data_IF_802749228484
#
_entry.id   IF_802749228484
#
_cell.length_a   1.000
_cell.length_b   1.000
_cell.length_c   1.000
_cell.angle_alpha   90.00
_cell.angle_beta   90.00
_cell.angle_gamma   90.00
#
_symmetry.space_group_name_H-M   'P 1'
#
loop_
_entity.id
_entity.type
_entity.pdbx_description
1 polymer ?
#
# COMPACT_ATOMS: atom_id res chain seq x y z
N UNK A 1 -2.61 -4.44 -2.42
CA UNK A 1 -2.27 -3.51 -3.09
C UNK A 1 -3.92 -2.19 -3.01
N UNK A 2 -3.66 -1.63 -1.55
CA UNK A 2 -5.06 -0.77 -1.82
C UNK A 2 -5.11 0.18 -2.64
N UNK A 3 -6.35 0.61 -2.66
CA UNK A 3 -6.61 2.13 -3.95
C UNK A 3 -6.16 3.30 -3.26
N UNK A 4 -5.38 3.05 -2.03
CA UNK A 4 -4.62 3.99 -1.60
C UNK A 4 -2.75 4.29 -1.90
N UNK A 5 -2.64 3.61 -2.47
CA UNK A 5 -1.29 2.88 -2.59
C UNK A 5 -0.75 3.80 -3.85
N UNK A 6 -1.52 4.58 -4.34
CA UNK A 6 -0.84 5.48 -5.63
C UNK A 6 -0.62 7.24 -5.50
N UNK A 7 0.18 7.55 -5.60
CA UNK A 7 -0.19 9.10 -5.34
C UNK A 7 -1.32 10.00 -6.13
N UNK A 8 -1.38 9.51 -7.35
CA UNK A 8 -2.84 10.13 -7.98
C UNK A 8 -3.84 9.56 -7.79
N UNK A 9 -4.11 8.52 -6.93
CA UNK A 9 -5.33 7.93 -6.37
C UNK A 9 -5.67 9.06 -4.85
N UNK A 10 -4.43 9.07 -4.07
CA UNK A 10 -4.15 10.11 -2.78
C UNK A 10 -4.26 11.69 -3.67
N UNK A 11 -4.07 12.12 -4.39
CA UNK A 11 -4.22 13.42 -4.96
C UNK A 11 -5.55 13.56 -5.55
N UNK A 12 -6.50 12.59 -5.87
CA UNK A 12 -8.02 12.42 -6.36
C UNK A 12 -8.89 12.61 -4.92
N UNK A 13 -8.36 12.03 -3.87
CA UNK A 13 -9.20 11.63 -2.65
C UNK A 13 -8.99 13.04 -1.67
N UNK A 14 -8.27 13.59 -1.97
CA UNK A 14 -7.66 14.79 -1.14
C UNK A 14 -8.96 16.32 -2.16
N UNK A 15 -8.89 15.91 -3.92
CA UNK A 15 -9.62 16.93 -4.35
C UNK A 15 -10.86 16.59 -4.20
N UNK A 16 -11.14 15.58 -3.99
CA UNK A 16 -13.06 15.13 -3.74
C UNK A 16 -13.39 15.60 -2.06
N UNK A 17 -12.54 15.52 -1.06
CA UNK A 17 -12.90 16.27 -0.03
C UNK A 17 -12.50 17.64 0.13
N UNK A 18 -12.35 18.11 -0.56
CA UNK A 18 -11.79 20.04 -0.88
C UNK A 18 -13.35 20.52 -0.50
N UNK A 19 -13.93 21.03 0.29
CA UNK A 19 -15.42 21.32 -0.17
C UNK A 19 -15.55 22.97 -0.94
N UNK A 20 -15.25 22.60 -2.20
CA UNK A 20 -15.37 23.53 -3.42
C UNK A 20 -17.30 23.85 -3.76
N UNK A 21 -17.34 24.68 -3.78
CA UNK A 21 -18.69 25.37 -3.35
C UNK A 21 -19.23 25.31 -4.76
N UNK A 22 -19.70 23.48 -5.11
CA UNK A 22 -19.70 23.38 -7.00
C UNK A 22 -18.62 23.61 -8.18
N UNK A 23 -18.05 24.56 -7.40
CA UNK A 23 -17.16 24.84 -8.88
C UNK A 23 -15.70 24.21 -8.97
N UNK A 24 -15.92 23.12 -10.05
CA UNK A 24 -15.12 22.25 -10.46
C UNK A 24 -13.93 23.24 -11.17
N UNK A 25 -12.93 22.81 -10.62
CA UNK A 25 -11.28 23.96 -11.33
C UNK A 25 -11.10 25.20 -10.56
N UNK A 26 -11.52 25.28 -9.15
CA UNK A 26 -11.31 26.69 -8.38
C UNK A 26 -9.88 27.12 -7.89
N UNK A 27 -9.29 27.72 -7.76
CA UNK A 27 -8.17 28.45 -7.53
C UNK A 27 -7.61 27.34 -6.71
N UNK A 28 -8.45 27.22 -5.57
CA UNK A 28 -7.92 25.89 -4.31
C UNK A 28 -7.35 24.37 -5.36
N UNK A 29 -8.36 24.06 -6.11
CA UNK A 29 -7.99 22.53 -7.07
C UNK A 29 -6.82 22.80 -7.51
N UNK A 30 -6.46 24.03 -8.53
CA UNK A 30 -5.66 24.33 -9.14
C UNK A 30 -4.62 24.62 -8.62
N UNK A 31 -4.11 24.94 -7.21
CA UNK A 31 -3.52 25.27 -6.47
C UNK A 31 -2.66 24.06 -5.76
N UNK A 32 -3.39 23.13 -5.66
CA UNK A 32 -3.37 21.63 -5.31
C UNK A 32 -2.76 20.47 -6.00
N UNK A 33 -3.15 20.89 -7.45
CA UNK A 33 -2.47 20.07 -8.52
C UNK A 33 -0.89 20.59 -8.97
N UNK A 34 -1.09 22.03 -9.06
CA UNK A 34 0.00 22.42 -9.56
C UNK A 34 0.92 22.20 -8.61
N UNK A 35 1.12 22.46 -7.17
CA UNK A 35 1.80 22.54 -6.47
C UNK A 35 2.33 20.81 -6.59
N UNK A 36 1.60 19.57 -6.55
CA UNK A 36 1.77 18.38 -6.39
C UNK A 36 2.69 17.99 -8.05
N UNK A 37 2.31 19.16 -9.07
CA UNK A 37 2.98 18.28 -10.34
C UNK A 37 4.34 19.52 -10.72
N UNK A 38 4.84 20.45 -9.50
CA UNK A 38 5.97 20.81 -9.67
C UNK A 38 6.84 20.14 -8.37
N UNK A 39 6.06 19.51 -7.30
CA UNK A 39 6.79 18.59 -6.37
C UNK A 39 7.49 17.32 -7.15
N UNK A 40 6.82 16.56 -8.28
CA UNK A 40 6.57 15.71 -8.85
C UNK A 40 7.66 15.82 -10.17
N UNK A 41 7.76 17.10 -10.95
CA UNK A 41 9.21 17.37 -11.40
C UNK A 41 10.15 17.72 -10.74
N UNK A 42 10.46 18.35 -9.69
CA UNK A 42 11.61 18.28 -9.13
C UNK A 42 11.95 17.49 -8.33
N UNK A 43 11.38 16.34 -7.72
CA UNK A 43 11.72 14.68 -7.62
C UNK A 43 12.42 14.64 -8.58
N UNK A 44 12.01 14.30 -9.72
CA UNK A 44 12.35 13.94 -10.77
C UNK A 44 13.85 14.64 -11.58
N UNK A 45 13.94 15.89 -11.33
CA UNK A 45 15.18 16.91 -11.67
C UNK A 45 15.90 16.14 -10.54
N UNK A 46 15.87 16.09 -9.45
CA UNK A 46 16.91 15.38 -8.66
C UNK A 46 17.36 14.31 -8.29
N UNK A 47 16.47 13.26 -9.66
CA UNK A 47 17.10 12.14 -9.27
C UNK A 47 17.57 12.08 -10.84
N UNK A 48 17.58 12.62 -11.78
CA UNK A 48 18.68 13.18 -13.11
C UNK A 48 19.69 12.78 -12.80
N UNK A 49 20.80 12.20 -13.40
CA UNK A 49 21.86 11.50 -13.49
C UNK A 49 22.82 13.03 -14.33
N UNK A 50 22.20 14.11 -14.68
CA UNK A 50 23.11 15.27 -15.26
C UNK A 50 22.57 16.44 -13.93
N UNK A 51 21.90 15.51 -13.03
CA UNK A 51 21.56 16.80 -11.97
C UNK A 51 22.90 17.95 -11.80
N UNK A 52 22.53 19.31 -12.00
CA UNK A 52 23.74 20.23 -11.48
C UNK A 52 23.83 19.99 -9.79
N UNK A 53 25.52 20.19 -9.26
CA UNK A 53 25.76 20.17 -7.96
C UNK A 53 25.34 20.09 -7.00
N UNK A 54 25.03 21.79 -7.21
CA UNK A 54 24.53 22.79 -6.31
C UNK A 54 22.57 22.05 -5.61
N UNK A 55 22.23 21.51 -6.40
CA UNK A 55 21.12 20.96 -6.52
C UNK A 55 20.84 19.77 -5.68
N UNK A 56 22.12 18.87 -6.16
CA UNK A 56 22.52 17.79 -5.55
C UNK A 56 22.28 17.65 -4.07
N UNK A 57 23.05 18.81 -3.47
CA UNK A 57 23.57 18.68 -1.99
C UNK A 57 22.14 18.80 -1.45
N UNK A 58 20.68 19.74 -2.23
CA UNK A 58 19.75 19.96 -1.62
C UNK A 58 18.79 18.48 -1.26
N UNK A 59 19.12 17.17 -2.36
CA UNK A 59 18.38 16.23 -2.32
C UNK A 59 18.74 15.10 -1.05
N UNK A 60 19.47 15.86 -0.30
CA UNK A 60 19.86 14.69 1.35
C UNK A 60 19.01 15.05 2.22
N UNK A 61 18.17 16.83 2.06
CA UNK A 61 17.07 17.45 2.77
C UNK A 61 16.18 17.13 2.65
N UNK A 62 15.73 16.89 1.35
CA UNK A 62 14.47 16.16 0.49
C UNK A 62 14.12 15.03 0.61
N UNK A 63 15.19 14.14 0.91
CA UNK A 63 15.27 12.50 1.15
C UNK A 63 15.19 12.78 2.45
N UNK A 64 15.69 13.15 3.52
CA UNK A 64 14.89 13.72 4.66
C UNK A 64 14.08 13.56 5.09
N UNK A 65 13.18 14.72 4.53
CA UNK A 65 11.94 15.20 5.16
C UNK A 65 10.90 14.72 4.61
N UNK A 66 11.32 13.93 3.27
CA UNK A 66 10.25 12.86 2.42
C UNK A 66 10.95 11.78 2.41
N UNK A 67 11.43 10.91 3.24
CA UNK A 67 11.85 9.57 3.39
C UNK A 67 10.92 8.89 1.65
N UNK A 68 12.24 8.17 0.95
CA UNK A 68 11.61 7.48 -0.03
C UNK A 68 10.84 5.97 1.06
N UNK A 69 9.50 6.63 0.44
CA UNK A 69 8.85 4.64 0.79
C UNK A 69 9.62 3.47 0.11
N UNK A 70 10.64 3.41 0.30
CA UNK A 70 10.57 2.14 0.35
C UNK A 70 9.70 1.33 1.26
N UNK A 71 9.31 0.06 0.74
CA UNK A 71 8.20 -0.68 0.57
C UNK A 71 9.34 -2.04 1.73
N UNK A 72 10.19 -1.09 2.56
CA UNK A 72 10.72 -2.05 4.06
C UNK A 72 9.34 -1.47 4.69
N UNK A 73 8.33 -2.32 4.78
CA UNK A 73 7.51 -2.65 5.79
C UNK A 73 8.85 -2.32 7.00
N UNK A 74 8.85 -2.07 7.69
CA UNK A 74 9.20 -1.97 9.34
C UNK A 74 8.63 -3.16 9.67
N UNK A 75 8.55 -4.26 9.47
CA UNK A 75 8.69 -5.18 10.33
C UNK A 75 9.12 -4.77 11.59
N UNK A 76 7.67 -4.04 12.37
CA UNK A 76 7.84 -3.97 13.67
C UNK A 76 8.27 -5.16 14.29
N UNK A 77 9.17 -5.50 14.72
CA UNK A 77 9.73 -6.44 15.16
C UNK A 77 8.71 -6.54 16.73
N UNK A 78 7.54 -6.89 16.65
CA UNK A 78 6.70 -6.84 17.97
C UNK A 78 7.31 -7.23 18.67
N UNK A 79 7.86 -7.30 20.03
CA UNK A 79 8.37 -8.47 21.52
C UNK A 79 7.32 -9.32 20.81
N UNK A 80 8.24 -10.71 20.81
CA UNK A 80 7.49 -11.79 20.80
C UNK A 80 6.20 -11.65 21.62
N UNK A 81 4.81 -11.63 21.27
CA UNK A 81 3.66 -11.72 22.08
C UNK A 81 3.70 -13.21 22.33
N UNK A 82 3.64 -13.62 23.82
CA UNK A 82 3.19 -14.05 24.63
C UNK A 82 1.63 -14.82 24.35
N UNK A 83 1.31 -14.91 22.77
CA UNK A 83 -0.29 -15.07 22.56
C UNK A 83 -0.25 -16.40 21.65
N UNK A 84 -0.57 -17.44 21.99
CA UNK A 84 -0.27 -18.47 21.36
C UNK A 84 -1.02 -18.67 20.53
N UNK A 85 -1.71 -17.62 19.64
CA UNK A 85 -2.09 -17.86 18.39
C UNK A 85 -2.11 -16.16 17.97
N UNK A 86 -1.42 -15.96 17.14
CA UNK A 86 -1.11 -14.55 16.13
C UNK A 86 -2.32 -14.59 15.07
N UNK A 87 -2.85 -13.38 15.32
CA UNK A 87 -3.96 -12.82 14.31
C UNK A 87 -3.32 -12.09 13.00
N UNK A 88 -3.47 -12.18 11.91
CA UNK A 88 -2.96 -10.98 11.06
C UNK A 88 -3.41 -10.48 9.84
N UNK A 89 -3.68 -8.95 9.83
CA UNK A 89 -4.63 -8.22 8.79
C UNK A 89 -4.25 -8.73 7.04
N UNK A 90 -2.74 -8.74 7.26
CA UNK A 90 -2.29 -9.44 5.67
C UNK A 90 -0.99 -10.55 6.21
N UNK A 91 -0.88 -10.97 5.72
CA UNK A 91 0.05 -12.46 4.53
C UNK A 91 1.21 -12.26 4.01
N UNK A 92 2.14 -12.00 3.63
CA UNK A 92 3.08 -12.23 2.20
C UNK A 92 3.69 -13.28 1.67
N UNK A 93 3.00 -14.02 0.99
CA UNK A 93 3.42 -15.47 0.23
C UNK A 93 3.72 -15.21 -1.22
N UNK A 94 5.35 -15.67 -1.29
CA UNK A 94 5.93 -15.63 -2.57
C UNK A 94 5.59 -14.21 -3.35
N UNK A 95 5.82 -13.03 -2.45
CA UNK A 95 5.51 -12.16 -3.14
C UNK A 95 4.47 -11.23 -3.35
N UNK A 96 2.85 -12.05 -3.10
CA UNK A 96 1.66 -11.71 -3.05
C UNK A 96 1.21 -11.82 -1.72
N UNK A 97 0.14 -10.72 -1.78
CA UNK A 97 0.24 -10.40 -0.33
C UNK A 97 -1.54 -10.80 -0.17
N UNK A 98 -1.77 -11.50 0.89
CA UNK A 98 -3.29 -11.85 0.87
C UNK A 98 -3.78 -11.13 2.40
N UNK A 99 -5.23 -10.62 2.07
CA UNK A 99 -5.23 -9.94 3.44
C UNK A 99 -6.99 -11.07 4.16
N UNK A 100 -7.72 -10.25 4.87
CA UNK A 100 -8.91 -10.79 5.44
C UNK A 100 -10.01 -9.71 4.57
N UNK A 101 -11.30 -10.03 4.20
CA UNK A 101 -12.56 -9.64 3.94
C UNK A 101 -12.86 -8.44 4.52
N UNK A 102 -12.36 -8.60 6.48
CA UNK A 102 -12.55 -7.32 6.98
C UNK A 102 -11.94 -6.18 6.47
N UNK A 103 -10.80 -6.50 6.20
CA UNK A 103 -9.40 -5.61 6.04
C UNK A 103 -9.43 -4.98 4.32
N UNK A 104 -9.78 -5.98 3.82
CA UNK A 104 -9.69 -5.44 2.20
C UNK A 104 -10.33 -6.80 1.19
N UNK A 105 -11.52 -6.66 1.13
CA UNK A 105 -12.13 -7.70 -0.15
C UNK A 105 -11.24 -7.96 -1.29
N UNK A 106 -10.88 -7.30 -2.09
CA UNK A 106 -10.08 -7.82 -3.31
C UNK A 106 -8.73 -8.48 -2.90
N UNK A 107 -8.00 -8.37 -1.90
CA UNK A 107 -7.35 -8.88 -1.59
C UNK A 107 -7.37 -10.56 -0.56
N UNK A 108 -8.99 -10.58 -0.15
CA UNK A 108 -9.39 -11.82 0.40
C UNK A 108 -9.87 -12.99 -0.24
N UNK A 109 -10.09 -12.47 -1.79
CA UNK A 109 -10.96 -13.84 -2.74
C UNK A 109 -9.22 -14.63 -3.33
N UNK A 110 -9.45 -15.90 -3.05
CA UNK A 110 -8.69 -17.03 -4.02
C UNK A 110 -9.20 -17.88 -4.27
N UNK A 111 -8.27 -18.53 -5.29
CA UNK A 111 -8.69 -19.80 -5.85
C UNK A 111 -7.81 -21.08 -5.31
N UNK A 112 -7.98 -22.11 -4.76
CA UNK A 112 -6.97 -22.82 -4.25
C UNK A 112 -7.60 -24.46 -4.41
N UNK A 113 -6.83 -25.31 -4.59
CA UNK A 113 -7.46 -26.61 -4.66
C UNK A 113 -7.48 -27.40 -3.13
N UNK A 114 -8.41 -28.42 -2.95
CA UNK A 114 -8.81 -29.06 -1.27
C UNK A 114 -7.35 -30.24 -1.62
N UNK A 115 -6.86 -30.49 -2.29
CA UNK A 115 -6.33 -31.95 -2.99
C UNK A 115 -5.08 -31.70 -4.19
N UNK A 116 -3.50 -32.56 -3.95
CA UNK A 116 -2.42 -32.12 -4.47
C UNK A 116 -3.64 -32.74 -6.17
N UNK A 117 -4.39 -33.00 -6.76
CA UNK A 117 -5.12 -33.17 -7.63
C UNK A 117 -5.85 -32.17 -8.33
N UNK A 118 -5.48 -31.83 -9.52
CA UNK A 118 -6.31 -30.43 -9.84
C UNK A 118 -7.83 -30.82 -10.05
N UNK A 119 -8.36 -30.94 -10.14
CA UNK A 119 -9.55 -31.83 -10.88
C UNK A 119 -10.93 -30.74 -9.88
N UNK A 120 -10.42 -29.98 -9.06
CA UNK A 120 -11.47 -28.88 -8.46
C UNK A 120 -11.25 -28.11 -7.49
N UNK A 121 -11.36 -26.78 -8.49
CA UNK A 121 -10.30 -25.20 -8.27
C UNK A 121 -11.68 -24.48 -7.02
N UNK A 122 -11.45 -24.42 -6.20
CA UNK A 122 -12.94 -23.92 -4.98
C UNK A 122 -12.31 -22.42 -5.26
N UNK A 123 -13.40 -21.53 -5.19
CA UNK A 123 -12.85 -20.26 -4.73
C UNK A 123 -13.57 -20.02 -3.95
N UNK A 124 -12.86 -19.30 -3.04
CA UNK A 124 -13.65 -18.48 -1.69
C UNK A 124 -13.06 -17.22 -1.59
N UNK A 125 -13.60 -16.71 -0.41
CA UNK A 125 -13.14 -15.64 0.06
C UNK A 125 -12.34 -15.31 2.06
N UNK A 126 -11.53 -15.12 1.86
CA UNK A 126 -10.24 -15.23 3.47
C UNK A 126 -10.56 -14.59 4.57
N UNK A 127 -11.46 -15.03 5.70
CA UNK A 127 -11.88 -14.50 6.89
C UNK A 127 -11.27 -14.40 7.81
N UNK A 128 -9.68 -14.62 7.80
CA UNK A 128 -9.07 -14.82 8.69
C UNK A 128 -7.91 -15.27 8.41
N UNK A 129 -6.75 -14.97 9.14
CA UNK A 129 -5.04 -15.39 8.90
C UNK A 129 -4.58 -15.57 10.10
N UNK A 130 -4.25 -16.76 10.70
CA UNK A 130 -3.53 -17.19 11.99
C UNK A 130 -2.48 -18.08 11.75
N UNK A 131 -1.12 -17.68 13.00
CA UNK A 131 0.08 -18.45 12.73
C UNK A 131 -0.36 -19.22 13.75
N UNK A 132 -0.06 -20.77 13.44
CA UNK A 132 0.23 -21.57 14.80
C UNK A 132 1.07 -22.31 14.72
N UNK A 133 1.91 -22.51 15.70
CA UNK A 133 2.96 -23.26 15.51
C UNK A 133 4.26 -22.99 14.50
N UNK A 134 4.05 -21.73 14.06
CA UNK A 134 5.06 -21.46 12.81
C UNK A 134 4.41 -21.73 11.64
N UNK A 135 2.95 -22.09 11.35
CA UNK A 135 2.40 -22.60 10.04
C UNK A 135 0.99 -21.21 10.06
N UNK A 136 1.29 -20.67 8.72
CA UNK A 136 -0.10 -20.32 8.31
C UNK A 136 -1.29 -20.51 8.01
N UNK A 137 -2.42 -20.26 8.27
CA UNK A 137 -3.68 -21.25 7.97
C UNK A 137 -4.56 -20.05 7.87
N UNK A 138 -5.27 -20.37 6.74
CA UNK A 138 -6.49 -19.71 6.26
C UNK A 138 -7.66 -20.09 6.63
N UNK A 139 -8.48 -19.28 6.87
CA UNK A 139 -9.75 -19.66 7.15
C UNK A 139 -10.56 -19.62 5.96
N UNK A 140 -11.19 -20.03 5.19
CA UNK A 140 -11.97 -19.62 3.89
C UNK A 140 -13.43 -19.67 3.99
N UNK A 141 -13.74 -18.88 3.76
CA UNK A 141 -15.48 -19.10 3.22
C UNK A 141 -16.17 -19.03 1.87
N UNK A 142 -16.68 -19.82 1.66
CA UNK A 142 -17.39 -19.83 0.39
C UNK A 142 -18.60 -19.47 -0.19
#
# INVERSE_FOLDING_TARGET
MSWWCFPFEQLIGILQKTHTNNHVGGDLEKTILQSFLRGANLHRHLNRPNCPQLIQQFKILFDKALPPKNQQETMFAADPPSVRQLLHAYYTYHRVTFSCQSTHLRGSLIAYYLTTKPQDLMVGSIQEIKTKSGQVLFAIKH
#
